data_IF_448834459073
#
_entry.id   IF_448834459073
#
_cell.length_a   1.000
_cell.length_b   1.000
_cell.length_c   1.000
_cell.angle_alpha   90.00
_cell.angle_beta   90.00
_cell.angle_gamma   90.00
#
_symmetry.space_group_name_H-M   'P 1'
#
loop_
_entity.id
_entity.type
_entity.pdbx_description
1 polymer ?
#
# COMPACT_ATOMS: atom_id res chain seq x y z
N UNK A 1 -18.79 -73.54 32.49
CA UNK A 1 -20.56 -74.48 31.87
C UNK A 1 -21.58 -72.72 31.91
N UNK A 2 -21.78 -72.70 30.83
CA UNK A 2 -23.28 -71.51 30.36
C UNK A 2 -22.77 -69.96 29.84
N UNK A 3 -22.89 -70.12 28.82
CA UNK A 3 -23.54 -68.77 28.14
C UNK A 3 -24.62 -68.08 28.62
N UNK A 4 -24.28 -66.93 28.12
CA UNK A 4 -25.54 -65.80 27.51
C UNK A 4 -25.67 -64.11 29.07
N UNK A 5 -25.73 -63.31 28.22
CA UNK A 5 -26.38 -62.42 27.23
C UNK A 5 -26.83 -61.03 28.62
N UNK A 6 -27.25 -59.86 28.45
CA UNK A 6 -27.52 -58.99 27.13
C UNK A 6 -26.96 -57.65 27.60
N UNK A 7 -26.98 -57.02 26.83
CA UNK A 7 -26.54 -55.42 26.76
C UNK A 7 -27.11 -54.44 27.32
N UNK A 8 -26.84 -53.20 27.98
CA UNK A 8 -27.17 -51.94 27.67
C UNK A 8 -26.30 -50.72 27.80
N UNK A 9 -25.75 -50.05 26.95
CA UNK A 9 -26.28 -49.50 25.73
C UNK A 9 -26.12 -47.55 26.53
N UNK A 10 -24.82 -47.50 26.12
CA UNK A 10 -24.50 -46.02 26.14
C UNK A 10 -23.35 -45.52 25.19
N UNK A 11 -23.70 -44.73 23.80
CA UNK A 11 -23.31 -44.64 22.72
C UNK A 11 -23.35 -42.64 22.96
N UNK A 12 -21.96 -42.98 23.12
CA UNK A 12 -21.31 -41.34 23.06
C UNK A 12 -21.77 -40.46 22.61
N UNK A 13 -21.62 -39.19 23.35
CA UNK A 13 -22.13 -37.88 22.56
C UNK A 13 -21.28 -37.42 21.32
N UNK A 14 -22.01 -37.13 20.45
CA UNK A 14 -21.53 -36.65 18.88
C UNK A 14 -21.71 -34.79 19.16
N UNK A 15 -20.18 -34.66 19.55
CA UNK A 15 -19.41 -33.22 19.52
C UNK A 15 -19.28 -33.11 17.95
N UNK A 16 -20.60 -32.79 17.52
CA UNK A 16 -20.45 -31.98 16.06
C UNK A 16 -19.90 -30.93 15.68
N UNK A 17 -18.39 -31.21 15.30
CA UNK A 17 -17.53 -30.37 15.13
C UNK A 17 -18.03 -29.15 13.83
N UNK A 18 -18.86 -28.20 14.32
CA UNK A 18 -19.01 -27.46 13.61
C UNK A 18 -17.40 -26.16 13.21
N UNK A 19 -17.26 -26.81 11.48
CA UNK A 19 -16.07 -26.64 11.07
C UNK A 19 -16.05 -24.79 11.29
N UNK A 20 -15.81 -24.16 11.98
CA UNK A 20 -15.74 -23.05 11.79
C UNK A 20 -14.86 -22.99 9.86
N UNK A 21 -15.58 -22.96 9.06
CA UNK A 21 -15.46 -22.27 8.01
C UNK A 21 -15.58 -21.09 7.69
N UNK A 22 -14.32 -20.39 8.04
CA UNK A 22 -14.32 -18.36 7.80
C UNK A 22 -14.79 -18.82 6.80
N UNK A 23 -14.91 -18.13 5.52
CA UNK A 23 -15.71 -18.56 4.48
C UNK A 23 -15.92 -16.73 4.54
N UNK A 24 -14.65 -15.93 5.13
CA UNK A 24 -14.45 -14.54 4.15
C UNK A 24 -14.30 -14.89 3.30
N UNK A 25 -15.71 -14.91 2.13
CA UNK A 25 -15.70 -14.13 1.03
C UNK A 25 -14.92 -12.75 1.18
N UNK A 26 -14.05 -12.46 1.10
CA UNK A 26 -13.39 -11.10 0.68
C UNK A 26 -13.31 -11.00 -0.96
N UNK A 27 -14.46 -10.08 -1.18
CA UNK A 27 -14.53 -9.71 -2.10
C UNK A 27 -13.08 -9.18 -2.63
N UNK A 28 -12.63 -9.49 -3.69
CA UNK A 28 -10.82 -8.95 -4.13
C UNK A 28 -11.17 -7.65 -4.08
N UNK A 29 -10.65 -7.02 -2.80
CA UNK A 29 -10.56 -5.34 -3.28
C UNK A 29 -9.17 -5.04 -3.87
N UNK A 30 -9.66 -3.71 -4.83
CA UNK A 30 -8.66 -3.42 -5.83
C UNK A 30 -7.20 -3.36 -5.59
N UNK A 31 -6.48 -3.42 -5.86
CA UNK A 31 -4.87 -3.54 -5.57
C UNK A 31 -4.03 -3.83 -6.57
N UNK A 32 -2.72 -2.95 -6.32
CA UNK A 32 -1.61 -2.85 -7.32
C UNK A 32 -0.31 -3.32 -6.30
N UNK A 33 0.46 -4.51 -6.83
CA UNK A 33 1.54 -5.20 -6.26
C UNK A 33 2.66 -4.85 -7.12
N UNK A 34 3.85 -4.36 -6.47
CA UNK A 34 5.35 -4.06 -7.64
C UNK A 34 6.25 -4.88 -6.75
N UNK A 35 6.98 -5.74 -7.29
CA UNK A 35 8.27 -5.99 -7.05
C UNK A 35 9.18 -5.34 -6.99
N UNK A 36 10.01 -4.80 -5.97
CA UNK A 36 11.34 -3.92 -6.35
C UNK A 36 12.97 -4.62 -5.65
N UNK A 37 13.94 -4.78 -6.15
CA UNK A 37 14.63 -5.96 -5.58
C UNK A 37 13.88 -7.05 -4.81
N UNK A 38 14.27 -7.25 -3.54
CA UNK A 38 14.07 -8.48 -2.40
C UNK A 38 12.19 -7.77 -1.84
N UNK A 39 11.74 -7.00 -1.93
CA UNK A 39 10.56 -6.87 -1.26
C UNK A 39 9.34 -6.14 -2.31
N UNK A 40 8.45 -6.58 -1.80
CA UNK A 40 7.02 -6.46 -3.04
C UNK A 40 6.09 -4.98 -1.90
N UNK A 41 5.84 -4.19 -3.12
CA UNK A 41 5.21 -3.10 -1.97
C UNK A 41 3.62 -2.96 -2.85
N UNK A 42 2.83 -3.12 -2.05
CA UNK A 42 1.25 -2.84 -2.55
C UNK A 42 0.16 -1.71 -1.89
N UNK A 43 -0.36 -1.01 -3.05
CA UNK A 43 -1.33 -0.17 -2.83
C UNK A 43 -2.67 -1.04 -2.35
N UNK A 44 -3.56 -0.94 -1.46
CA UNK A 44 -5.15 -1.46 -1.92
C UNK A 44 -5.77 -0.54 -1.39
N UNK A 45 -7.29 -0.46 -2.06
CA UNK A 45 -8.10 0.27 -1.32
C UNK A 45 -8.51 -0.07 0.61
N UNK A 46 -8.82 0.95 0.83
CA UNK A 46 -8.75 1.06 2.60
C UNK A 46 -10.18 -0.25 2.73
N UNK A 47 -10.35 -0.72 4.27
CA UNK A 47 -11.41 -1.38 4.35
C UNK A 47 -11.90 -0.28 4.16
N UNK A 48 -13.98 -0.34 4.01
CA UNK A 48 -14.60 0.32 4.23
C UNK A 48 -14.73 1.68 2.78
N UNK A 49 -13.57 1.36 2.18
CA UNK A 49 -13.63 2.87 1.19
C UNK A 49 -14.35 1.72 -0.52
N UNK A 50 -15.80 2.40 -0.39
CA UNK A 50 -16.73 1.36 -1.19
C UNK A 50 -15.93 1.91 -3.04
N UNK A 51 -15.81 3.11 -2.86
CA UNK A 51 -15.71 4.02 -4.31
C UNK A 51 -13.83 3.70 -4.92
N UNK A 52 -13.39 3.29 -3.26
CA UNK A 52 -11.60 3.21 -3.33
C UNK A 52 -11.14 4.56 -3.23
N UNK A 53 -11.94 5.57 -2.85
CA UNK A 53 -11.49 7.19 -2.72
C UNK A 53 -10.11 6.73 -1.61
N UNK A 54 -9.71 6.26 -0.41
CA UNK A 54 -9.06 5.78 0.54
C UNK A 54 -7.78 4.48 0.25
N UNK A 55 -6.67 4.65 0.13
CA UNK A 55 -6.44 3.61 0.21
C UNK A 55 -4.64 3.42 1.14
N UNK A 56 -4.05 2.26 1.21
CA UNK A 56 -3.42 1.74 1.90
C UNK A 56 -2.20 1.22 1.54
N UNK A 57 -0.62 1.59 1.58
CA UNK A 57 0.22 1.17 1.58
C UNK A 57 1.00 0.13 2.24
N UNK A 58 1.32 -0.81 1.64
CA UNK A 58 1.91 -1.89 3.05
C UNK A 58 3.10 -2.79 1.71
N UNK A 59 4.17 -3.01 2.88
CA UNK A 59 5.19 -3.81 2.14
C UNK A 59 5.40 -5.14 3.23
N UNK A 60 5.71 -5.71 1.82
CA UNK A 60 6.42 -7.55 2.14
C UNK A 60 8.08 -7.28 1.36
N UNK A 61 8.72 -7.32 3.08
CA UNK A 61 10.35 -7.46 2.97
C UNK A 61 10.86 -8.89 2.74
N UNK A 62 12.22 -8.70 2.29
CA UNK A 62 12.72 -10.22 1.92
C UNK A 62 12.58 -11.51 3.48
N UNK A 63 12.28 -11.30 4.41
CA UNK A 63 12.06 -11.70 5.46
C UNK A 63 10.49 -12.57 5.74
N UNK A 64 9.47 -12.17 4.92
CA UNK A 64 8.31 -12.35 4.61
C UNK A 64 7.55 -11.56 5.10
N UNK A 65 7.98 -10.98 6.36
CA UNK A 65 6.92 -10.08 6.94
C UNK A 65 6.17 -9.27 6.15
N UNK A 66 5.16 -8.42 6.81
CA UNK A 66 4.01 -7.73 6.01
C UNK A 66 3.41 -6.50 7.23
N UNK A 67 4.25 -5.37 6.60
CA UNK A 67 3.49 -4.46 7.24
C UNK A 67 2.76 -2.99 6.28
N UNK A 68 1.65 -2.55 7.44
CA UNK A 68 1.28 -0.84 6.44
C UNK A 68 2.94 -0.57 6.82
N UNK A 69 2.96 0.94 6.15
CA UNK A 69 3.95 1.98 6.04
C UNK A 69 2.76 3.32 6.30
N UNK A 70 3.12 4.04 7.13
CA UNK A 70 2.83 5.50 7.26
C UNK A 70 3.16 6.61 6.42
N UNK A 71 1.46 7.01 6.13
CA UNK A 71 2.08 8.63 4.69
C UNK A 71 2.80 8.92 5.13
N UNK A 72 4.02 9.44 4.33
CA UNK A 72 4.68 10.58 4.62
C UNK A 72 4.18 11.85 4.84
N UNK A 73 5.79 12.65 6.28
CA UNK A 73 4.46 13.76 6.71
C UNK A 73 4.21 14.87 5.68
N UNK A 74 3.18 15.55 5.57
CA UNK A 74 2.16 16.40 5.10
C UNK A 74 1.29 15.47 4.33
N UNK A 75 1.24 14.26 3.69
CA UNK A 75 0.42 13.70 3.33
C UNK A 75 -0.93 12.75 3.54
N UNK A 76 -0.98 14.11 4.84
CA UNK A 76 -2.29 13.35 5.77
C UNK A 76 -3.44 13.26 4.74
N UNK A 77 -4.11 14.38 4.35
CA UNK A 77 -5.20 14.41 3.28
C UNK A 77 -4.73 13.55 1.73
N UNK A 78 -3.80 12.89 1.47
CA UNK A 78 -3.62 12.49 0.23
C UNK A 78 -3.47 10.52 0.73
N UNK A 79 -3.77 10.25 -0.63
CA UNK A 79 -3.60 8.55 -1.07
C UNK A 79 -2.40 8.15 -1.60
N UNK A 80 -1.56 7.11 -1.65
CA UNK A 80 -1.08 6.34 -2.86
C UNK A 80 -2.09 6.22 -3.77
N UNK A 81 -1.71 6.31 -5.18
CA UNK A 81 -2.70 6.13 -6.46
C UNK A 81 -1.76 5.11 -7.51
N UNK A 82 -0.64 5.62 -7.40
CA UNK A 82 0.54 4.40 -8.39
C UNK A 82 1.70 4.27 -7.95
N UNK A 83 2.43 3.41 -8.06
CA UNK A 83 4.05 3.19 -7.52
C UNK A 83 5.12 2.66 -8.98
N UNK A 84 6.16 2.38 -8.64
CA UNK A 84 7.40 2.21 -9.67
C UNK A 84 8.80 1.70 -9.15
N UNK A 85 9.31 0.65 -9.52
CA UNK A 85 10.78 0.77 -9.20
C UNK A 85 11.30 1.24 -9.35
N UNK A 86 12.53 2.27 -9.02
CA UNK A 86 13.89 2.28 -9.13
C UNK A 86 14.72 1.89 -9.07
N UNK A 87 15.89 2.05 -9.80
CA UNK A 87 17.24 1.34 -9.19
C UNK A 87 18.44 1.82 -9.31
N UNK A 88 19.29 2.47 -8.95
CA UNK A 88 20.44 3.18 -9.07
C UNK A 88 21.60 2.54 -8.02
N UNK A 89 23.09 2.56 -8.51
CA UNK A 89 24.01 2.01 -7.64
C UNK A 89 23.89 0.26 -7.35
N UNK A 90 23.10 -0.15 -8.02
CA UNK A 90 22.70 -1.50 -7.32
C UNK A 90 21.90 -1.83 -6.12
N UNK A 91 21.12 -0.33 -6.01
CA UNK A 91 20.12 -0.23 -4.99
C UNK A 91 19.02 -0.31 -5.76
N UNK A 92 18.00 -0.50 -4.78
CA UNK A 92 16.43 -0.79 -5.76
C UNK A 92 15.33 0.39 -4.50
N UNK A 93 14.80 1.18 -5.36
CA UNK A 93 13.78 2.16 -4.38
C UNK A 93 12.57 1.82 -4.87
N UNK A 94 11.05 1.70 -4.13
CA UNK A 94 9.87 2.27 -4.51
C UNK A 94 9.57 4.14 -4.68
N UNK A 95 9.02 4.22 -5.90
CA UNK A 95 8.44 5.48 -5.83
C UNK A 95 7.14 5.50 -5.76
N UNK A 96 6.37 6.67 -4.77
CA UNK A 96 5.21 6.02 -4.80
C UNK A 96 4.58 7.28 -5.07
N UNK A 97 3.91 7.22 -5.90
CA UNK A 97 3.02 8.84 -6.22
C UNK A 97 1.73 8.27 -5.23
N UNK A 98 1.38 9.90 -4.39
CA UNK A 98 0.24 10.34 -3.88
C UNK A 98 -0.83 10.88 -4.83
N UNK A 99 -2.03 11.08 -3.91
CA UNK A 99 -2.64 11.94 -4.82
C UNK A 99 -4.45 12.00 -4.23
N UNK A 100 -5.22 12.62 -5.23
CA UNK A 100 -6.49 12.37 -4.90
C UNK A 100 -7.17 11.35 -5.46
N UNK A 101 -8.48 10.79 -4.86
CA UNK A 101 -9.30 9.33 -5.66
C UNK A 101 -10.74 10.15 -5.33
N UNK A 102 -11.73 9.53 -5.92
CA UNK A 102 -11.73 9.14 -7.27
C UNK A 102 -11.73 9.93 -8.48
N UNK A 103 -12.12 11.42 -7.97
CA UNK A 103 -12.12 12.32 -8.92
C UNK A 103 -10.86 13.76 -9.49
N UNK A 104 -10.64 13.97 -10.48
CA UNK A 104 -9.95 15.00 -10.82
C UNK A 104 -8.97 15.75 -9.82
N UNK A 105 -7.82 15.44 -9.77
CA UNK A 105 -7.15 16.31 -9.02
C UNK A 105 -6.85 18.34 -9.16
N UNK A 106 -7.62 18.80 -8.09
CA UNK A 106 -6.23 20.00 -8.29
C UNK A 106 -5.11 20.32 -8.16
N UNK A 107 -4.95 19.42 -6.92
CA UNK A 107 -3.06 19.11 -6.77
C UNK A 107 -2.85 17.43 -6.83
N UNK A 108 -2.04 16.88 -7.62
CA UNK A 108 -1.65 15.61 -7.62
C UNK A 108 -0.30 15.45 -7.65
N UNK A 109 0.22 13.59 -8.19
CA UNK A 109 1.89 13.66 -8.31
C UNK A 109 3.12 14.45 -7.27
N UNK A 110 2.35 14.06 -5.67
CA UNK A 110 3.13 13.87 -4.81
C UNK A 110 4.20 12.82 -5.02
N UNK A 111 5.25 12.57 -5.31
CA UNK A 111 6.34 11.63 -5.18
C UNK A 111 7.56 11.47 -4.20
N UNK A 112 6.99 10.45 -3.50
CA UNK A 112 7.70 9.57 -2.14
C UNK A 112 9.10 8.57 -2.72
N UNK A 113 9.94 8.52 -2.22
CA UNK A 113 10.93 7.76 -2.03
C UNK A 113 11.35 6.42 -0.70
N UNK A 114 10.86 5.72 -1.01
CA UNK A 114 11.15 4.32 0.01
C UNK A 114 11.96 3.27 -0.66
N UNK A 115 12.96 3.05 0.87
CA UNK A 115 13.84 1.99 0.50
C UNK A 115 13.04 0.34 0.52
N UNK A 116 13.44 -0.56 0.00
CA UNK A 116 13.23 -1.97 0.14
C UNK A 116 12.82 -2.38 1.19
N UNK A 117 13.29 -1.86 2.44
CA UNK A 117 13.08 -2.09 3.98
C UNK A 117 11.59 -1.44 4.15
N UNK A 118 10.66 -0.28 3.30
CA UNK A 118 9.64 0.36 3.53
C UNK A 118 10.09 1.60 4.35
N UNK A 119 11.51 1.67 4.80
CA UNK A 119 11.84 3.44 5.28
C UNK A 119 11.59 4.60 3.92
N UNK A 120 10.71 5.49 4.53
CA UNK A 120 10.31 6.78 3.87
C UNK A 120 11.67 7.31 3.77
N UNK A 121 12.12 8.24 2.51
CA UNK A 121 13.14 9.36 2.12
C UNK A 121 13.28 10.35 2.18
N UNK A 122 11.58 10.80 1.56
CA UNK A 122 11.25 11.91 1.10
C UNK A 122 9.94 12.67 2.00
N UNK A 123 9.61 13.93 1.97
CA UNK A 123 8.80 14.72 2.61
C UNK A 123 8.27 15.60 1.51
N UNK A 124 6.95 16.06 1.86
CA UNK A 124 6.29 16.75 1.12
C UNK A 124 5.79 17.75 1.79
N UNK A 125 6.08 18.85 3.33
CA UNK A 125 5.49 19.42 4.13
C UNK A 125 5.89 20.74 4.25
N UNK A 126 5.43 21.77 3.55
CA UNK A 126 4.38 21.79 3.32
C UNK A 126 3.62 20.41 2.28
N UNK A 127 2.58 20.00 2.28
CA UNK A 127 2.14 19.51 0.93
C UNK A 127 2.51 20.18 -0.13
N UNK A 128 1.77 21.41 -0.14
CA UNK A 128 1.99 22.67 -1.39
C UNK A 128 2.55 23.72 -1.42
N UNK A 129 3.53 23.88 -2.43
CA UNK A 129 3.95 25.09 -2.23
C UNK A 129 3.66 25.73 -3.41
N UNK A 130 3.38 27.50 -2.85
CA UNK A 130 2.96 28.82 -3.18
C UNK A 130 4.31 29.67 -4.23
N UNK A 131 3.88 29.97 -5.36
CA UNK A 131 4.84 30.87 -6.15
C UNK A 131 4.01 31.81 -7.01
N UNK A 132 4.23 32.94 -6.38
CA UNK A 132 3.60 34.49 -7.06
C UNK A 132 3.62 34.79 -8.31
N UNK A 133 5.18 34.02 -8.62
CA UNK A 133 5.90 34.41 -9.81
C UNK A 133 4.72 33.77 -11.20
N UNK A 134 3.99 32.80 -11.03
CA UNK A 134 3.35 32.17 -11.83
C UNK A 134 1.86 32.75 -12.00
N UNK A 135 1.46 32.06 -13.44
CA UNK A 135 0.12 32.68 -13.24
C UNK A 135 -1.30 32.23 -12.50
N UNK A 136 -2.26 33.06 -11.51
CA UNK A 136 -2.92 32.57 -10.88
C UNK A 136 -3.27 31.31 -10.47
N UNK A 137 -3.26 30.88 -11.78
CA UNK A 137 -4.10 29.19 -12.07
C UNK A 137 -3.00 27.89 -11.82
N UNK A 138 -1.62 28.75 -11.40
CA UNK A 138 -0.62 27.75 -11.25
C UNK A 138 0.33 28.36 -10.23
N UNK A 139 -0.08 28.89 -9.73
CA UNK A 139 0.28 29.44 -8.30
C UNK A 139 1.07 28.66 -7.28
N UNK A 140 -0.13 27.60 -7.21
CA UNK A 140 0.49 26.33 -6.36
C UNK A 140 0.70 25.02 -7.09
N UNK A 141 1.34 24.28 -6.47
CA UNK A 141 1.77 23.09 -6.71
C UNK A 141 2.10 22.03 -5.78
N UNK A 142 2.48 20.78 -6.59
CA UNK A 142 3.15 19.66 -5.22
C UNK A 142 4.31 20.28 -4.82
N UNK A 143 4.51 19.68 -3.65
CA UNK A 143 5.82 20.09 -2.97
C UNK A 143 6.99 18.53 -3.44
N UNK A 144 7.36 18.66 -4.08
CA UNK A 144 8.36 17.59 -4.76
C UNK A 144 9.90 18.04 -4.62
N UNK A 145 9.99 18.93 -3.68
CA UNK A 145 11.39 19.62 -3.68
C UNK A 145 12.04 18.48 -3.11
N UNK A 146 12.36 17.88 -2.04
CA UNK A 146 13.04 16.73 -1.57
C UNK A 146 13.03 15.34 -2.25
N UNK A 147 11.96 15.23 -2.94
CA UNK A 147 12.17 14.05 -4.15
C UNK A 147 12.91 14.30 -5.02
N UNK A 148 12.69 15.29 -6.01
CA UNK A 148 13.69 15.66 -7.16
C UNK A 148 15.27 15.98 -6.19
N UNK A 149 15.24 16.35 -5.19
CA UNK A 149 16.95 16.50 -4.69
C UNK A 149 17.50 15.01 -4.62
N UNK A 150 16.67 14.50 -4.13
CA UNK A 150 16.90 13.08 -3.40
C UNK A 150 17.36 12.18 -5.15
N UNK A 151 16.55 12.21 -5.78
CA UNK A 151 16.17 11.50 -6.88
C UNK A 151 17.61 11.70 -7.84
N UNK A 152 18.10 12.99 -8.09
CA UNK A 152 19.26 13.61 -8.57
C UNK A 152 20.26 12.71 -7.59
N UNK A 153 20.37 12.94 -6.47
CA UNK A 153 21.33 12.79 -5.14
C UNK A 153 21.85 11.12 -5.88
N UNK A 154 20.51 10.51 -5.85
CA UNK A 154 20.83 9.08 -6.17
C UNK A 154 20.79 8.33 -7.86
N UNK A 155 20.92 9.66 -8.41
CA UNK A 155 21.07 9.52 -9.82
C UNK A 155 19.87 8.29 -10.40
N UNK A 156 18.49 8.19 -10.02
CA UNK A 156 17.55 7.75 -10.36
C UNK A 156 17.14 7.99 -11.73
N UNK A 157 16.86 7.62 -12.76
CA UNK A 157 16.41 7.66 -13.79
C UNK A 157 14.81 8.29 -13.54
N UNK A 158 13.98 8.56 -14.66
CA UNK A 158 12.00 9.14 -14.48
C UNK A 158 11.80 7.22 -14.66
N UNK A 159 10.48 7.21 -13.86
CA UNK A 159 10.19 5.94 -13.98
C UNK A 159 8.60 6.05 -14.43
N UNK A 160 8.39 4.73 -15.22
CA UNK A 160 6.68 4.97 -15.48
C UNK A 160 6.04 4.15 -14.09
N UNK A 161 5.29 5.23 -13.74
CA UNK A 161 4.26 4.76 -12.64
C UNK A 161 3.29 4.23 -13.06
N UNK A 162 2.92 2.99 -12.39
CA UNK A 162 1.60 2.06 -12.21
C UNK A 162 1.13 2.50 -11.80
N UNK A 163 -0.18 2.67 -11.84
CA UNK A 163 -1.44 3.00 -11.17
C UNK A 163 -2.34 2.05 -10.99
N UNK A 164 -2.85 2.12 -9.54
CA UNK A 164 -4.37 1.50 -9.11
C UNK A 164 -5.57 1.60 -10.11
N UNK A 165 -5.61 0.83 -10.60
CA UNK A 165 -6.98 1.12 -11.92
C UNK A 165 -8.19 0.18 -11.39
#
# INVERSE_FOLDING_TARGET
MKLSSVAMGAAVALVSMLGAEDAFAAGATKALSRQCGSATMTIRCAAGSADCSQTTLSIRTADGKVRTLDKPKGMGPYTPVGMACASAAHKAYFVVQYGERPMGCAFCEWYHLYTVEGKVLTHSDPPVLTDSTLPPAQQQYPNNKEYNETAKRLDLEEQDIEFLR
#
